data_IF_416852276951
#
_entry.id   IF_416852276951
#
_cell.length_a   1.000
_cell.length_b   1.000
_cell.length_c   1.000
_cell.angle_alpha   90.00
_cell.angle_beta   90.00
_cell.angle_gamma   90.00
#
_symmetry.space_group_name_H-M   'P 1'
#
loop_
_entity.id
_entity.type
_entity.pdbx_description
1 polymer ?
#
# COMPACT_ATOMS: atom_id res chain seq x y z
N UNK A 1 -24.97 -35.42 11.15
CA UNK A 1 -22.97 -34.95 10.77
C UNK A 1 -23.46 -34.88 9.15
N UNK A 2 -23.73 -33.49 8.90
CA UNK A 2 -23.68 -33.11 7.64
C UNK A 2 -22.70 -33.54 6.31
N UNK A 3 -22.96 -33.62 5.47
CA UNK A 3 -21.70 -34.00 4.67
C UNK A 3 -22.65 -33.26 3.12
N UNK A 4 -22.09 -31.91 3.07
CA UNK A 4 -22.04 -31.01 2.00
C UNK A 4 -21.47 -31.28 0.73
N UNK A 5 -21.68 -31.56 -0.23
CA UNK A 5 -20.81 -32.69 -1.25
C UNK A 5 -20.59 -30.67 -2.09
N UNK A 6 -19.19 -30.63 -2.16
CA UNK A 6 -18.72 -30.26 -3.41
C UNK A 6 -19.96 -29.12 -4.62
N UNK A 7 -19.52 -27.59 -4.26
CA UNK A 7 -19.82 -27.52 -5.83
C UNK A 7 -19.16 -27.66 -6.94
N UNK A 8 -20.08 -28.06 -7.81
CA UNK A 8 -18.49 -28.12 -9.15
C UNK A 8 -18.42 -27.02 -9.29
N UNK A 9 -17.12 -26.51 -9.86
CA UNK A 9 -16.68 -25.59 -10.43
C UNK A 9 -16.89 -25.79 -11.57
N UNK A 10 -18.16 -25.34 -12.40
CA UNK A 10 -18.36 -25.79 -13.93
C UNK A 10 -17.47 -24.76 -14.69
N UNK A 11 -16.30 -25.39 -15.18
CA UNK A 11 -15.74 -25.01 -16.51
C UNK A 11 -16.52 -24.66 -17.55
N UNK A 12 -16.62 -23.76 -17.51
CA UNK A 12 -17.38 -23.34 -18.98
C UNK A 12 -16.78 -23.29 -19.87
N UNK A 13 -17.06 -24.56 -20.74
CA UNK A 13 -15.92 -24.36 -22.43
C UNK A 13 -16.00 -22.99 -22.99
N UNK A 14 -14.49 -22.28 -23.04
CA UNK A 14 -14.75 -21.07 -23.95
C UNK A 14 -13.87 -21.04 -24.66
N UNK A 15 -14.44 -20.96 -25.99
CA UNK A 15 -14.07 -20.41 -27.44
C UNK A 15 -13.32 -19.73 -27.53
N UNK A 16 -11.64 -19.87 -27.76
CA UNK A 16 -11.00 -19.23 -28.03
C UNK A 16 -10.75 -19.07 -29.44
N UNK A 17 -10.13 -17.92 -29.81
CA UNK A 17 -9.60 -17.92 -31.57
C UNK A 17 -8.74 -18.55 -32.35
N UNK A 18 -8.76 -18.60 -33.31
CA UNK A 18 -7.67 -19.34 -34.02
C UNK A 18 -6.37 -18.46 -34.11
N UNK A 19 -5.73 -19.04 -33.27
CA UNK A 19 -4.31 -18.02 -33.50
C UNK A 19 -3.01 -18.48 -34.51
N UNK A 20 -3.45 -19.21 -35.67
CA UNK A 20 -2.61 -19.68 -36.43
C UNK A 20 -2.79 -18.77 -37.53
N UNK A 21 -2.22 -17.55 -37.96
CA UNK A 21 -1.88 -16.37 -38.36
C UNK A 21 -0.94 -16.71 -39.66
N UNK A 22 -1.74 -16.59 -41.12
CA UNK A 22 -0.48 -16.65 -41.97
C UNK A 22 0.18 -15.56 -42.92
N UNK A 23 -1.00 -14.69 -42.73
CA UNK A 23 -0.70 -13.29 -43.27
C UNK A 23 -0.76 -12.03 -42.73
N UNK A 24 -0.22 -10.98 -42.90
CA UNK A 24 -0.19 -9.78 -42.08
C UNK A 24 -1.67 -9.35 -41.98
N UNK A 25 -2.61 -9.26 -42.49
CA UNK A 25 -4.14 -9.53 -42.88
C UNK A 25 -4.79 -9.80 -41.14
N UNK A 26 -4.06 -11.28 -41.45
CA UNK A 26 -4.23 -12.27 -40.32
C UNK A 26 -3.87 -11.44 -38.72
N UNK A 27 -2.83 -11.04 -38.59
CA UNK A 27 -1.91 -10.40 -37.75
C UNK A 27 -2.92 -9.03 -37.33
N UNK A 28 -3.19 -8.44 -37.78
CA UNK A 28 -3.80 -6.95 -38.64
C UNK A 28 -5.32 -6.96 -37.35
N UNK A 29 -5.95 -7.97 -38.14
CA UNK A 29 -6.96 -9.15 -37.41
C UNK A 29 -7.05 -9.22 -36.01
N UNK A 30 -6.01 -9.36 -35.32
CA UNK A 30 -5.79 -10.07 -34.38
C UNK A 30 -5.89 -8.91 -33.15
N UNK A 31 -4.90 -8.13 -33.72
CA UNK A 31 -4.70 -7.26 -32.59
C UNK A 31 -5.57 -6.23 -32.57
N UNK A 32 -6.57 -6.33 -33.42
CA UNK A 32 -7.96 -5.47 -33.19
C UNK A 32 -8.64 -6.13 -32.11
N UNK A 33 -8.65 -7.71 -32.66
CA UNK A 33 -9.86 -8.68 -31.68
C UNK A 33 -9.11 -8.20 -29.99
N UNK A 34 -7.94 -8.10 -30.09
CA UNK A 34 -7.28 -7.76 -29.05
C UNK A 34 -7.73 -6.54 -27.75
N UNK A 35 -7.94 -5.84 -28.95
CA UNK A 35 -8.03 -4.25 -28.58
C UNK A 35 -9.78 -4.35 -28.13
N UNK A 36 -10.60 -5.19 -29.13
CA UNK A 36 -12.39 -4.99 -28.25
C UNK A 36 -12.22 -5.73 -27.52
N UNK A 37 -11.87 -7.01 -26.90
CA UNK A 37 -11.65 -7.67 -25.83
C UNK A 37 -11.23 -7.01 -24.51
N UNK A 38 -9.95 -6.24 -24.81
CA UNK A 38 -9.48 -5.44 -23.89
C UNK A 38 -10.64 -4.04 -23.47
N UNK A 39 -11.05 -3.33 -24.54
CA UNK A 39 -12.12 -2.36 -24.03
C UNK A 39 -13.40 -3.06 -23.57
N UNK A 40 -14.22 -4.67 -23.50
CA UNK A 40 -14.97 -5.23 -23.05
C UNK A 40 -14.95 -5.38 -21.78
N UNK A 41 -13.37 -5.95 -21.48
CA UNK A 41 -12.90 -6.20 -19.57
C UNK A 41 -12.79 -5.00 -18.93
N UNK A 42 -12.27 -3.91 -19.49
CA UNK A 42 -12.29 -2.61 -19.01
C UNK A 42 -13.71 -2.09 -18.67
N UNK A 43 -14.22 -2.00 -19.76
CA UNK A 43 -15.92 -1.65 -19.48
C UNK A 43 -16.36 -2.65 -18.25
N UNK A 44 -16.57 -3.68 -18.16
CA UNK A 44 -16.72 -4.56 -16.99
C UNK A 44 -16.52 -4.11 -15.69
N UNK A 45 -14.71 -4.30 -15.74
CA UNK A 45 -13.85 -3.81 -14.62
C UNK A 45 -14.48 -2.35 -14.42
N UNK A 46 -14.46 -1.55 -14.66
CA UNK A 46 -15.13 -0.09 -14.38
C UNK A 46 -15.86 -0.09 -13.75
N UNK A 47 -17.68 -1.17 -14.42
CA UNK A 47 -19.03 -1.04 -13.86
C UNK A 47 -18.49 -1.83 -12.32
N UNK A 48 -17.96 -2.69 -12.31
CA UNK A 48 -17.73 -3.33 -10.79
C UNK A 48 -17.31 -2.38 -9.88
N UNK A 49 -16.30 -1.78 -10.05
CA UNK A 49 -15.24 -0.86 -9.22
C UNK A 49 -16.26 0.54 -8.73
N UNK A 50 -17.13 1.12 -9.44
CA UNK A 50 -18.75 1.70 -9.56
C UNK A 50 -19.36 1.02 -8.59
N UNK A 51 -19.35 0.17 -8.44
CA UNK A 51 -20.51 -1.04 -7.49
C UNK A 51 -19.39 -0.83 -6.21
N UNK A 52 -18.53 -1.41 -6.46
CA UNK A 52 -17.81 -1.28 -5.18
C UNK A 52 -17.62 0.07 -3.98
N UNK A 53 -17.12 0.81 -5.35
CA UNK A 53 -17.11 2.31 -4.77
C UNK A 53 -18.44 2.68 -3.76
N UNK A 54 -20.24 2.81 -4.71
CA UNK A 54 -20.79 3.06 -4.29
C UNK A 54 -20.81 2.21 -2.86
N UNK A 55 -20.97 0.99 -2.39
CA UNK A 55 -21.21 -0.37 -1.26
C UNK A 55 -20.57 -0.02 -0.38
N UNK A 56 -19.50 0.96 -0.84
CA UNK A 56 -18.27 1.52 0.06
C UNK A 56 -18.46 2.62 0.98
N UNK A 57 -18.92 3.89 -0.03
CA UNK A 57 -19.85 4.98 0.17
C UNK A 57 -21.20 4.94 1.06
N UNK A 58 -21.92 3.86 0.64
CA UNK A 58 -23.08 3.55 1.48
C UNK A 58 -22.50 3.29 2.84
N UNK A 59 -22.19 1.80 3.28
CA UNK A 59 -21.56 1.26 4.14
C UNK A 59 -21.24 2.64 5.19
N UNK A 60 -20.34 3.45 4.52
CA UNK A 60 -19.01 4.40 5.11
C UNK A 60 -20.20 5.38 6.11
N UNK A 61 -21.78 5.81 5.13
CA UNK A 61 -22.98 6.72 5.52
C UNK A 61 -23.36 6.02 6.68
N UNK A 62 -23.67 4.26 6.73
CA UNK A 62 -24.37 3.73 8.03
C UNK A 62 -23.20 4.01 8.88
N UNK A 63 -21.69 3.22 8.79
CA UNK A 63 -21.15 3.28 9.92
C UNK A 63 -20.95 4.58 10.29
N UNK A 64 -20.73 5.88 9.77
CA UNK A 64 -19.98 6.92 10.53
C UNK A 64 -20.61 7.42 11.81
N UNK A 65 -22.11 7.53 11.93
CA UNK A 65 -22.83 8.07 12.66
C UNK A 65 -22.61 7.23 13.93
N UNK A 66 -22.65 5.83 13.75
CA UNK A 66 -22.47 4.87 14.72
C UNK A 66 -20.98 5.29 15.25
N UNK A 67 -20.03 4.82 14.39
CA UNK A 67 -18.75 5.23 14.75
C UNK A 67 -18.64 6.85 16.12
N UNK A 68 -19.09 7.83 15.54
CA UNK A 68 -19.05 9.41 16.39
C UNK A 68 -20.18 9.09 17.80
N UNK A 69 -21.13 8.36 17.62
CA UNK A 69 -21.94 7.68 18.97
C UNK A 69 -21.17 6.96 20.37
N UNK A 70 -19.96 5.98 19.38
CA UNK A 70 -19.14 5.35 20.08
C UNK A 70 -18.48 6.02 20.78
N UNK A 71 -17.52 7.08 19.85
CA UNK A 71 -16.40 7.73 20.28
C UNK A 71 -16.69 8.84 21.44
N UNK A 72 -18.03 9.22 21.33
CA UNK A 72 -18.88 10.54 22.30
C UNK A 72 -19.04 9.56 23.73
N UNK A 73 -19.40 8.57 23.60
CA UNK A 73 -19.43 7.84 25.14
C UNK A 73 -18.30 7.39 25.56
N UNK A 74 -17.70 6.79 24.66
CA UNK A 74 -15.51 6.06 25.15
C UNK A 74 -15.28 7.54 25.61
N UNK A 75 -15.08 8.93 25.17
CA UNK A 75 -14.89 9.78 25.59
C UNK A 75 -15.24 10.68 27.09
N UNK A 76 -16.60 10.64 27.42
CA UNK A 76 -17.13 10.45 28.59
C UNK A 76 -16.72 9.78 29.45
N UNK A 77 -16.92 8.05 29.01
CA UNK A 77 -16.34 7.33 29.83
C UNK A 77 -14.38 7.15 30.18
N UNK A 78 -14.10 7.79 29.35
CA UNK A 78 -12.70 8.04 29.74
C UNK A 78 -12.38 9.38 30.76
N UNK A 79 -13.28 10.55 30.41
CA UNK A 79 -13.60 11.90 31.42
C UNK A 79 -13.65 11.54 32.69
N UNK A 80 -14.63 10.69 33.20
CA UNK A 80 -15.19 10.34 34.42
C UNK A 80 -14.16 9.69 35.03
N UNK A 81 -13.46 8.28 34.13
CA UNK A 81 -12.64 7.29 34.70
C UNK A 81 -11.27 8.49 35.34
N UNK A 82 -10.96 9.35 34.64
CA UNK A 82 -9.72 10.32 34.71
C UNK A 82 -9.96 11.23 35.81
N UNK A 83 -11.18 11.31 36.60
CA UNK A 83 -11.45 11.95 36.80
C UNK A 83 -11.53 11.19 39.15
N UNK A 84 -12.18 9.72 38.76
CA UNK A 84 -12.33 8.89 39.37
C UNK A 84 -11.57 7.54 39.96
N UNK A 85 -10.01 8.03 38.73
CA UNK A 85 -9.07 6.85 38.74
C UNK A 85 -9.10 6.26 40.43
N UNK A 86 -9.23 6.77 41.69
CA UNK A 86 -8.98 6.47 42.96
C UNK A 86 -9.76 5.43 43.60
N UNK A 87 -11.22 5.37 42.54
CA UNK A 87 -12.15 5.03 43.19
C UNK A 87 -12.44 3.93 42.43
N UNK A 88 -12.27 3.78 41.61
CA UNK A 88 -12.61 2.78 40.25
C UNK A 88 -11.50 1.69 40.43
N UNK A 89 -10.01 2.26 40.46
CA UNK A 89 -9.03 1.47 40.64
C UNK A 89 -8.28 1.77 41.90
N UNK A 90 -8.86 0.82 43.29
CA UNK A 90 -8.21 1.07 44.26
C UNK A 90 -6.90 0.53 44.69
N UNK A 91 -6.67 -0.44 44.04
CA UNK A 91 -5.58 -1.31 43.98
C UNK A 91 -4.73 -0.86 42.66
N UNK A 92 -4.01 -0.54 43.15
CA UNK A 92 -2.63 0.36 42.18
C UNK A 92 -1.93 -1.02 41.45
N UNK A 93 -2.00 -2.39 41.78
CA UNK A 93 -1.53 -3.49 40.92
C UNK A 93 -2.60 -4.03 40.20
N UNK A 94 -4.08 -3.99 40.49
CA UNK A 94 -4.98 -4.71 39.79
C UNK A 94 -5.71 -3.66 38.75
N UNK A 95 -5.51 -3.15 38.06
CA UNK A 95 -6.04 -2.41 36.73
C UNK A 95 -6.75 -3.17 36.28
N UNK A 96 -8.48 -3.69 36.60
CA UNK A 96 -9.46 -4.15 36.25
C UNK A 96 -10.74 -3.57 36.64
N UNK A 97 -11.31 -2.77 36.72
CA UNK A 97 -12.86 -2.77 37.38
C UNK A 97 -13.76 -3.62 36.55
N UNK A 98 -14.82 -4.50 37.49
CA UNK A 98 -15.48 -5.41 36.72
C UNK A 98 -16.64 -4.40 37.06
N UNK A 99 -17.32 -3.99 35.60
CA UNK A 99 -19.05 -3.55 36.18
C UNK A 99 -19.89 -4.43 35.83
N UNK A 100 -21.27 -4.26 35.73
CA UNK A 100 -22.65 -5.25 35.54
C UNK A 100 -22.41 -5.69 34.27
N UNK A 101 -22.10 -4.53 33.49
CA UNK A 101 -22.56 -4.55 32.00
C UNK A 101 -21.22 -4.85 30.87
N UNK A 102 -19.90 -5.27 31.78
CA UNK A 102 -18.46 -4.63 30.97
C UNK A 102 -17.46 -4.19 31.95
N UNK A 103 -16.04 -4.75 31.23
CA UNK A 103 -14.97 -4.43 31.97
C UNK A 103 -13.98 -3.11 31.79
N UNK A 104 -13.82 -2.54 32.58
CA UNK A 104 -12.54 -1.51 32.22
C UNK A 104 -11.16 -1.89 32.78
N UNK A 105 -10.41 -2.09 31.82
CA UNK A 105 -8.71 -2.47 32.61
C UNK A 105 -7.99 -0.92 31.67
N UNK A 106 -7.11 -0.87 32.49
CA UNK A 106 -6.13 -0.23 32.30
C UNK A 106 -4.89 -0.65 31.71
N UNK A 107 -4.34 -0.80 30.25
CA UNK A 107 -3.13 -1.61 30.06
C UNK A 107 -1.93 -0.60 30.01
N UNK A 108 -0.86 -0.67 29.99
CA UNK A 108 0.31 0.03 30.17
C UNK A 108 0.93 -0.86 28.64
N UNK A 109 1.11 0.14 27.28
CA UNK A 109 1.15 -0.47 26.00
C UNK A 109 2.72 0.28 25.85
N UNK A 110 3.84 -0.69 25.36
CA UNK A 110 4.98 -0.24 25.29
C UNK A 110 5.19 1.19 24.33
N UNK A 111 6.29 1.74 24.18
CA UNK A 111 6.55 2.81 23.04
C UNK A 111 6.82 1.73 22.06
N UNK A 112 6.20 1.87 20.65
CA UNK A 112 6.97 1.05 19.41
C UNK A 112 7.00 2.31 18.66
N UNK A 113 8.58 1.71 17.52
CA UNK A 113 8.75 2.77 16.56
C UNK A 113 8.66 1.68 14.92
N UNK A 114 8.24 2.07 14.69
CA UNK A 114 8.11 1.26 13.17
C UNK A 114 9.28 2.05 11.97
N UNK A 115 10.53 0.89 11.65
CA UNK A 115 11.42 1.34 10.71
C UNK A 115 11.75 0.28 9.40
N UNK A 116 11.36 0.96 8.36
CA UNK A 116 11.48 0.02 6.80
C UNK A 116 12.81 0.75 6.17
N UNK A 117 13.82 0.41 6.21
CA UNK A 117 15.32 0.75 6.54
C UNK A 117 16.38 0.02 6.60
N UNK A 118 16.66 -1.05 6.86
CA UNK A 118 17.31 -1.81 7.95
C UNK A 118 19.21 -1.32 8.17
N UNK A 119 19.14 -0.84 9.16
CA UNK A 119 20.34 -0.70 10.07
C UNK A 119 21.47 -1.27 9.49
N UNK A 120 21.49 -2.51 9.31
CA UNK A 120 22.38 -3.53 9.52
C UNK A 120 22.99 -2.98 7.57
N UNK A 121 21.93 -2.61 6.97
CA UNK A 121 22.67 -2.54 5.57
C UNK A 121 23.09 -0.57 5.17
N UNK A 122 22.75 -0.15 5.71
CA UNK A 122 23.30 0.92 5.97
C UNK A 122 24.31 1.33 7.18
N UNK A 123 24.79 0.62 7.82
CA UNK A 123 25.77 0.26 8.42
C UNK A 123 27.22 0.02 7.63
N UNK A 124 26.28 -1.42 6.81
CA UNK A 124 27.53 -1.80 6.27
C UNK A 124 28.10 -0.70 5.14
N UNK A 125 27.60 -0.40 4.23
CA UNK A 125 28.12 0.78 3.71
C UNK A 125 28.48 1.74 4.16
N UNK A 126 28.61 2.23 5.40
CA UNK A 126 29.22 2.97 6.31
C UNK A 126 30.28 2.30 6.79
N UNK A 127 30.49 1.56 6.86
CA UNK A 127 31.49 0.62 7.11
C UNK A 127 32.99 0.38 5.99
N UNK A 128 32.12 0.19 4.59
CA UNK A 128 33.04 -0.23 3.60
C UNK A 128 33.33 1.60 3.08
N UNK A 129 33.08 2.41 3.94
CA UNK A 129 33.54 3.50 3.51
C UNK A 129 33.99 4.48 4.43
N UNK A 130 34.35 3.71 5.56
CA UNK A 130 35.22 4.17 6.76
C UNK A 130 34.45 5.40 7.38
N UNK A 131 33.52 5.64 7.40
CA UNK A 131 32.55 6.37 7.55
C UNK A 131 31.45 6.15 8.75
N UNK A 132 31.57 5.09 9.65
CA UNK A 132 30.76 5.03 10.08
C UNK A 132 31.02 5.91 11.60
N UNK A 133 32.39 5.95 12.00
CA UNK A 133 32.82 7.06 13.41
C UNK A 133 32.00 7.90 13.19
N UNK A 134 32.34 8.66 11.96
CA UNK A 134 32.06 10.26 11.74
C UNK A 134 30.65 10.20 11.83
N UNK A 135 29.41 9.46 11.24
CA UNK A 135 28.47 9.62 11.17
C UNK A 135 27.56 9.07 12.37
N UNK A 136 28.46 8.28 13.39
CA UNK A 136 27.69 8.13 15.06
C UNK A 136 27.91 9.09 15.40
N UNK A 137 29.10 9.73 15.44
CA UNK A 137 29.64 10.80 16.47
C UNK A 137 29.02 12.32 15.85
N UNK A 138 28.47 12.20 14.50
CA UNK A 138 27.06 13.31 14.06
C UNK A 138 25.79 12.92 14.75
N UNK A 139 25.40 12.30 14.57
CA UNK A 139 24.29 11.28 14.74
C UNK A 139 24.47 11.42 16.86
N UNK A 140 25.18 11.44 17.74
CA UNK A 140 25.28 12.01 18.53
C UNK A 140 24.90 13.16 18.95
N UNK A 141 25.68 14.36 18.54
CA UNK A 141 25.79 15.44 18.41
C UNK A 141 24.37 15.96 18.43
N UNK A 142 23.64 15.49 17.18
CA UNK A 142 22.48 15.98 16.47
C UNK A 142 21.15 15.46 17.67
N UNK A 143 21.48 13.92 17.98
CA UNK A 143 20.36 13.83 18.65
C UNK A 143 20.50 14.39 20.31
N UNK A 144 21.61 14.70 20.76
CA UNK A 144 21.90 15.79 21.71
C UNK A 144 20.64 17.54 21.93
N UNK A 145 20.45 17.38 20.26
CA UNK A 145 19.59 18.51 20.40
C UNK A 145 18.35 17.80 19.20
N UNK A 146 17.85 16.80 19.63
CA UNK A 146 16.25 16.15 19.12
C UNK A 146 16.43 16.12 17.46
N UNK A 147 17.71 16.16 16.94
CA UNK A 147 17.38 16.02 15.52
C UNK A 147 17.62 14.86 15.28
N UNK A 148 16.49 14.29 14.13
CA UNK A 148 16.76 12.59 13.18
C UNK A 148 17.29 12.74 12.17
N UNK A 149 18.60 12.06 11.69
CA UNK A 149 18.75 12.11 10.85
C UNK A 149 18.38 10.56 9.46
N UNK A 150 17.77 10.97 8.55
CA UNK A 150 17.68 9.82 7.57
C UNK A 150 18.14 9.66 6.24
N UNK A 151 18.86 8.33 6.24
CA UNK A 151 19.74 8.26 5.03
C UNK A 151 19.03 7.00 3.77
N UNK A 152 19.30 7.79 2.91
CA UNK A 152 18.44 7.15 1.70
C UNK A 152 19.18 6.96 0.29
N UNK A 153 19.33 6.22 -0.68
CA UNK A 153 20.64 6.06 -1.88
C UNK A 153 19.88 6.91 -2.88
N UNK A 154 20.50 7.83 -3.21
CA UNK A 154 20.66 9.07 -4.10
C UNK A 154 20.70 7.81 -5.72
N UNK A 155 19.71 7.72 -6.21
CA UNK A 155 19.56 6.58 -7.42
C UNK A 155 19.77 7.17 -8.98
N UNK A 156 19.49 8.87 -8.98
CA UNK A 156 20.40 9.30 -10.19
C UNK A 156 21.70 9.44 -10.08
N UNK A 157 22.49 9.26 -9.41
CA UNK A 157 23.98 9.10 -9.27
C UNK A 157 24.37 7.78 -9.25
N UNK A 158 23.25 6.86 -8.79
CA UNK A 158 23.92 5.94 -9.72
C UNK A 158 23.53 5.10 -11.13
N UNK A 159 22.72 5.76 -11.58
CA UNK A 159 22.26 6.27 -13.18
C UNK A 159 23.26 6.68 -13.81
N UNK A 160 24.23 7.67 -13.39
CA UNK A 160 25.23 8.65 -13.38
C UNK A 160 26.85 8.18 -13.95
N UNK A 161 27.16 6.95 -13.03
CA UNK A 161 27.89 6.41 -12.85
C UNK A 161 27.91 4.63 -12.58
N UNK A 162 27.18 4.07 -13.61
CA UNK A 162 26.53 2.49 -13.59
C UNK A 162 27.99 1.64 -13.30
N UNK A 163 29.34 1.63 -13.45
CA UNK A 163 30.25 0.75 -13.71
C UNK A 163 30.81 1.36 -12.07
N UNK A 164 30.80 2.12 -11.17
CA UNK A 164 30.99 2.36 -10.46
C UNK A 164 30.36 2.27 -9.21
N UNK A 165 29.45 2.47 -9.58
CA UNK A 165 28.31 1.76 -8.32
C UNK A 165 28.24 0.08 -8.55
N UNK A 166 28.37 -0.66 -9.81
CA UNK A 166 28.25 -2.17 -9.59
C UNK A 166 29.63 -2.49 -9.05
N UNK A 167 30.72 -2.04 -9.53
CA UNK A 167 31.80 -2.41 -9.20
C UNK A 167 31.89 -2.01 -7.31
N UNK A 168 31.10 -0.52 -6.19
CA UNK A 168 31.24 -0.42 -5.30
C UNK A 168 29.86 -1.26 -4.13
N UNK A 169 28.93 -1.64 -5.17
CA UNK A 169 27.49 -1.49 -4.51
C UNK A 169 27.14 -3.01 -4.82
N UNK A 170 27.56 -3.56 -5.64
CA UNK A 170 27.50 -5.22 -6.22
C UNK A 170 25.89 -4.93 -7.01
N UNK A 171 25.30 -4.15 -7.76
CA UNK A 171 24.21 -4.04 -8.03
C UNK A 171 23.85 -4.98 -9.68
N UNK A 172 22.93 -5.52 -9.46
CA UNK A 172 22.82 -5.97 -11.08
C UNK A 172 22.45 -5.23 -11.83
N UNK A 173 22.60 -4.28 -12.57
CA UNK A 173 21.84 -3.61 -13.89
C UNK A 173 21.21 -4.76 -14.85
N UNK A 174 19.80 -4.32 -15.06
CA UNK A 174 19.55 -5.23 -16.19
C UNK A 174 19.45 -4.53 -17.43
N UNK A 175 20.18 -5.94 -18.36
CA UNK A 175 20.56 -4.91 -19.42
C UNK A 175 19.54 -4.67 -20.77
N UNK A 176 19.26 -3.88 -21.41
CA UNK A 176 18.71 -3.36 -22.28
C UNK A 176 18.18 -4.94 -23.39
N UNK A 177 17.14 -5.41 -23.02
CA UNK A 177 15.83 -5.92 -23.72
C UNK A 177 14.71 -5.64 -24.85
N UNK A 178 15.14 -5.88 -26.12
CA UNK A 178 14.56 -5.84 -27.08
C UNK A 178 12.71 -6.54 -26.61
N UNK A 179 11.71 -5.69 -26.24
CA UNK A 179 10.41 -6.45 -26.02
C UNK A 179 9.71 -5.79 -27.20
N UNK A 180 8.80 -7.32 -27.71
CA UNK A 180 7.73 -6.59 -28.44
C UNK A 180 6.48 -6.15 -27.79
N UNK A 181 6.13 -5.03 -27.91
CA UNK A 181 5.22 -4.04 -27.38
C UNK A 181 3.90 -4.53 -28.48
N UNK A 182 2.97 -4.82 -27.81
CA UNK A 182 1.24 -5.15 -29.30
C UNK A 182 0.91 -4.55 -28.13
N UNK A 183 0.54 -2.90 -28.31
CA UNK A 183 -0.39 -1.93 -28.34
C UNK A 183 -1.11 -2.00 -29.81
N UNK A 184 -3.18 -2.66 -29.64
CA UNK A 184 -4.39 -2.13 -30.02
C UNK A 184 -4.11 -0.35 -30.10
N UNK A 185 -4.74 0.17 -30.84
CA UNK A 185 -4.81 1.06 -31.61
C UNK A 185 -6.02 1.71 -30.99
N UNK A 186 -5.81 2.31 -29.35
CA UNK A 186 -6.66 3.06 -28.43
C UNK A 186 -6.69 4.43 -29.19
N UNK A 187 -8.45 4.97 -29.67
CA UNK A 187 -8.73 6.47 -30.02
C UNK A 187 -8.38 7.20 -28.62
N UNK A 188 -6.77 7.51 -28.67
CA UNK A 188 -6.84 8.77 -27.54
C UNK A 188 -7.36 9.97 -28.15
N UNK A 189 -8.86 10.39 -27.26
CA UNK A 189 -9.31 11.64 -27.71
C UNK A 189 -8.40 12.42 -27.17
N UNK A 190 -7.35 12.83 -28.12
CA UNK A 190 -6.70 14.38 -27.55
C UNK A 190 -8.05 15.28 -28.07
N UNK A 191 -8.58 15.45 -26.30
CA UNK A 191 -9.68 16.88 -25.75
C UNK A 191 -8.68 17.85 -26.04
N UNK A 192 -8.55 18.68 -27.02
CA UNK A 192 -8.10 20.27 -26.85
C UNK A 192 -8.64 21.24 -25.90
N UNK A 193 -8.10 21.75 -24.88
CA UNK A 193 -8.81 22.87 -24.12
C UNK A 193 -8.96 24.19 -24.59
N UNK A 194 -10.22 24.44 -25.41
CA UNK A 194 -10.17 25.90 -26.33
C UNK A 194 -10.60 26.80 -24.72
N UNK A 195 -9.77 27.33 -24.53
CA UNK A 195 -9.59 28.57 -23.79
C UNK A 195 -10.50 29.20 -24.26
N UNK A 196 -12.02 29.61 -24.52
CA UNK A 196 -13.28 30.62 -24.29
C UNK A 196 -12.49 31.78 -23.56
N UNK A 197 -12.17 32.29 -24.23
CA UNK A 197 -11.75 33.91 -23.95
C UNK A 197 -12.85 34.42 -24.52
N UNK A 198 -13.99 34.76 -23.40
CA UNK A 198 -14.87 36.11 -23.55
C UNK A 198 -15.33 35.83 -22.43
#
# INVERSE_FOLDING_TARGET
>A
MSKSKNSPNKTIPIELPNNRYKERSDVARAIQQIGEIKREKDRIKNKTDEQIAKLLLDLQNEMTPLDLKVQHLVSGIKFYVDHHLEELFPNPEYKTCKLTTGTLKLRKVPPSVKTRGTAKFYEKILTDNNLLERFNNLVFKLSGVYLRIKLELNKEQILAEPTRAMQKLGIQLNEEKERLYISPNETELEIEAVENVA
#
